data_IF_033020505866
#
_entry.id   IF_033020505866
#
_cell.length_a   1.000
_cell.length_b   1.000
_cell.length_c   1.000
_cell.angle_alpha   90.00
_cell.angle_beta   90.00
_cell.angle_gamma   90.00
#
_symmetry.space_group_name_H-M   'P 1'
#
loop_
_entity.id
_entity.type
_entity.pdbx_description
1 polymer ?
#
# COMPACT_ATOMS: atom_id res chain seq x y z
N UNK A 1 13.48 -6.01 10.53
CA UNK A 1 12.11 -6.49 10.17
C UNK A 1 11.28 -6.04 9.69
N UNK A 2 10.53 -5.05 10.04
CA UNK A 2 9.50 -4.07 9.18
C UNK A 2 10.40 -3.94 7.57
N UNK A 3 11.26 -2.90 7.43
CA UNK A 3 11.58 -2.73 6.54
C UNK A 3 11.81 -3.44 5.61
N UNK A 4 12.01 -5.32 5.83
CA UNK A 4 12.29 -6.15 4.84
C UNK A 4 10.95 -7.02 4.60
N UNK A 5 10.19 -6.33 5.40
CA UNK A 5 8.60 -6.39 4.80
C UNK A 5 7.86 -5.81 3.62
N UNK A 6 8.52 -3.83 3.85
CA UNK A 6 8.53 -3.16 3.12
C UNK A 6 9.21 -3.54 1.40
N UNK A 7 10.57 -4.02 2.00
CA UNK A 7 11.14 -4.58 0.58
C UNK A 7 10.26 -5.89 -0.19
N UNK A 8 10.05 -6.99 0.78
CA UNK A 8 9.44 -7.69 0.02
C UNK A 8 7.77 -7.39 -0.93
N UNK A 9 7.20 -6.38 0.04
CA UNK A 9 5.71 -5.80 -1.03
C UNK A 9 6.29 -4.94 -1.99
N UNK A 10 7.66 -4.37 -1.68
CA UNK A 10 7.79 -3.24 -3.25
C UNK A 10 8.40 -4.04 -4.36
N UNK A 11 9.09 -5.35 -3.96
CA UNK A 11 9.42 -6.59 -4.86
C UNK A 11 8.02 -7.05 -5.72
N UNK A 12 7.14 -7.82 -4.62
CA UNK A 12 6.14 -8.57 -4.99
C UNK A 12 5.39 -7.41 -5.85
N UNK A 13 5.12 -6.03 -5.81
CA UNK A 13 4.30 -5.15 -6.26
C UNK A 13 5.22 -4.26 -7.79
N UNK A 14 6.23 -4.74 -7.55
CA UNK A 14 6.92 -4.37 -9.16
C UNK A 14 6.84 -5.46 -9.75
N UNK A 15 6.92 -6.57 -9.43
CA UNK A 15 6.74 -8.21 -10.19
C UNK A 15 5.46 -7.99 -10.54
N UNK A 16 4.48 -7.88 -9.87
CA UNK A 16 3.14 -7.94 -10.55
C UNK A 16 2.78 -6.81 -11.76
N UNK A 17 3.53 -5.41 -11.37
CA UNK A 17 3.33 -4.35 -12.26
C UNK A 17 3.76 -4.46 -13.83
N UNK A 18 5.17 -4.45 -13.61
CA UNK A 18 6.30 -4.29 -14.48
C UNK A 18 6.42 -5.43 -15.54
N UNK A 19 5.81 -6.54 -15.00
CA UNK A 19 6.68 -7.81 -16.22
C UNK A 19 5.13 -7.90 -17.03
N UNK A 20 3.99 -7.73 -16.26
CA UNK A 20 2.63 -7.62 -17.91
C UNK A 20 2.61 -5.89 -18.38
N UNK A 21 3.42 -4.76 -17.77
CA UNK A 21 3.33 -3.79 -18.59
C UNK A 21 3.92 -3.65 -19.80
N UNK A 22 5.62 -4.29 -18.91
CA UNK A 22 6.93 -4.51 -20.76
C UNK A 22 6.20 -5.24 -21.64
N UNK A 23 5.71 -6.45 -20.85
CA UNK A 23 5.18 -7.60 -22.22
C UNK A 23 4.05 -6.74 -23.17
N UNK A 24 3.25 -6.55 -22.68
CA UNK A 24 1.97 -5.58 -23.46
C UNK A 24 2.64 -4.32 -24.20
N UNK A 25 3.98 -3.93 -23.55
CA UNK A 25 4.14 -2.64 -24.60
C UNK A 25 5.18 -3.26 -25.55
N UNK A 26 6.01 -4.10 -25.31
CA UNK A 26 6.51 -5.08 -26.74
C UNK A 26 5.98 -5.47 -27.72
N UNK A 27 4.62 -6.48 -27.08
CA UNK A 27 3.83 -7.21 -28.14
C UNK A 27 2.92 -6.31 -28.97
N UNK A 28 3.20 -5.34 -28.96
CA UNK A 28 2.08 -4.22 -29.91
C UNK A 28 0.52 -5.20 -29.88
N UNK A 29 0.22 -5.97 -28.80
CA UNK A 29 -0.88 -6.70 -28.52
C UNK A 29 -1.38 -6.03 -27.47
N UNK A 30 -2.47 -5.25 -27.09
CA UNK A 30 -2.48 -4.49 -25.87
C UNK A 30 -3.91 -5.23 -25.14
N UNK A 31 -3.71 -6.45 -24.91
CA UNK A 31 -4.53 -7.38 -24.92
C UNK A 31 -3.93 -8.76 -23.41
N UNK A 32 -4.88 -8.38 -22.17
CA UNK A 32 -4.67 -9.33 -21.30
C UNK A 32 -5.82 -10.39 -21.32
N UNK A 33 -5.33 -11.56 -20.73
CA UNK A 33 -6.87 -12.25 -20.18
C UNK A 33 -7.71 -11.85 -19.22
N UNK A 34 -8.77 -12.47 -19.38
CA UNK A 34 -10.05 -11.60 -18.33
C UNK A 34 -8.78 -11.77 -16.91
N UNK A 35 -8.90 -13.29 -16.71
CA UNK A 35 -8.16 -13.97 -15.36
C UNK A 35 -7.07 -13.54 -14.70
N UNK A 36 -5.92 -12.71 -16.01
CA UNK A 36 -4.71 -12.64 -15.67
C UNK A 36 -4.54 -11.04 -15.59
N UNK A 37 -5.96 -10.59 -15.77
CA UNK A 37 -6.86 -8.89 -14.91
C UNK A 37 -7.08 -9.11 -14.25
N UNK A 38 -8.02 -9.69 -13.36
CA UNK A 38 -8.80 -9.91 -11.97
C UNK A 38 -7.50 -10.43 -10.87
N UNK A 39 -6.49 -11.26 -11.67
CA UNK A 39 -5.28 -11.10 -10.83
C UNK A 39 -4.35 -10.23 -10.54
N UNK A 40 -4.32 -9.35 -11.52
CA UNK A 40 -3.55 -8.40 -11.20
C UNK A 40 -3.92 -7.25 -10.24
N UNK A 41 -5.24 -7.02 -10.72
CA UNK A 41 -5.89 -6.26 -9.49
C UNK A 41 -6.05 -6.62 -8.43
N UNK A 42 -6.47 -8.00 -7.92
CA UNK A 42 -6.10 -8.00 -6.51
C UNK A 42 -5.11 -7.75 -5.65
N UNK A 43 -3.73 -8.76 -6.97
CA UNK A 43 -3.00 -8.75 -5.82
C UNK A 43 -1.63 -6.59 -5.65
N UNK A 44 -2.20 -6.01 -7.10
CA UNK A 44 -2.42 -4.69 -6.97
C UNK A 44 -2.31 -4.03 -5.92
N UNK A 45 -4.18 -4.35 -5.24
CA UNK A 45 -4.59 -3.49 -4.41
C UNK A 45 -4.18 -4.23 -2.68
N UNK A 46 -4.20 -5.19 -2.91
CA UNK A 46 -3.77 -6.10 -2.10
C UNK A 46 -2.21 -5.62 -1.54
N UNK A 47 -1.36 -5.25 -1.97
CA UNK A 47 0.30 -4.97 -1.78
C UNK A 47 0.24 -3.66 -1.60
N UNK A 48 -0.86 -2.80 -2.23
CA UNK A 48 -0.21 -1.21 -2.28
C UNK A 48 -1.35 -0.76 -0.53
N UNK A 49 -1.86 -1.99 -0.01
CA UNK A 49 -3.12 -1.66 0.99
C UNK A 49 -1.80 -2.23 2.24
N UNK A 50 -1.21 -3.29 2.00
CA UNK A 50 -0.28 -3.80 2.71
C UNK A 50 1.17 -2.56 3.23
N UNK A 51 1.46 -2.12 2.20
CA UNK A 51 2.25 -1.06 1.98
C UNK A 51 2.05 0.13 2.51
N UNK A 52 1.16 0.38 2.65
CA UNK A 52 0.61 1.84 2.83
C UNK A 52 0.17 2.28 4.32
N UNK A 53 -0.31 0.73 5.27
CA UNK A 53 -0.14 0.24 6.40
C UNK A 53 0.98 0.12 7.14
N UNK A 54 1.93 -0.76 6.44
CA UNK A 54 3.17 -0.86 6.65
C UNK A 54 4.05 0.13 7.29
N UNK A 55 3.88 1.25 6.35
CA UNK A 55 4.62 2.69 6.07
C UNK A 55 4.28 3.38 7.45
N UNK A 56 2.50 3.31 7.66
CA UNK A 56 2.24 4.36 9.07
C UNK A 56 2.59 3.41 9.90
N UNK A 57 2.78 2.30 10.42
CA UNK A 57 3.54 1.43 11.45
C UNK A 57 4.85 1.85 11.43
N UNK A 58 5.44 2.05 10.84
CA UNK A 58 6.84 2.10 10.49
C UNK A 58 7.30 3.83 10.84
N UNK A 59 6.23 4.90 10.60
CA UNK A 59 6.15 5.99 11.28
C UNK A 59 5.87 6.02 12.50
N UNK A 60 5.01 5.30 13.17
CA UNK A 60 4.84 4.87 14.89
C UNK A 60 6.22 4.11 15.69
N UNK A 61 6.76 3.60 14.82
CA UNK A 61 7.72 3.08 15.22
C UNK A 61 8.89 3.81 15.30
N UNK A 62 9.24 4.20 14.50
CA UNK A 62 10.36 5.89 14.85
C UNK A 62 9.34 6.53 15.29
N UNK A 63 8.47 7.25 15.70
CA UNK A 63 7.82 8.09 17.10
C UNK A 63 8.01 7.25 18.23
N UNK A 64 7.62 6.08 18.50
CA UNK A 64 7.95 5.89 19.76
C UNK A 64 9.77 5.58 20.34
N UNK A 65 10.89 5.29 18.93
CA UNK A 65 11.82 4.80 19.73
C UNK A 65 12.72 6.44 19.84
N UNK A 66 12.47 7.54 19.50
CA UNK A 66 12.83 8.86 19.48
C UNK A 66 11.94 9.73 20.59
N UNK A 67 10.55 9.55 20.84
CA UNK A 67 9.73 10.20 21.73
C UNK A 67 9.89 9.71 23.17
N UNK A 68 9.69 8.42 23.43
CA UNK A 68 9.87 7.67 24.27
C UNK A 68 10.65 6.26 24.45
N UNK A 69 12.17 6.73 24.45
CA UNK A 69 13.33 5.51 24.67
C UNK A 69 12.81 5.13 25.30
N UNK A 70 12.66 4.90 26.60
CA UNK A 70 12.37 4.16 27.83
C UNK A 70 11.44 3.03 27.85
N UNK A 71 10.04 3.43 26.82
CA UNK A 71 9.13 2.68 27.02
C UNK A 71 9.16 1.73 25.60
N UNK A 72 9.99 2.17 24.80
CA UNK A 72 10.40 1.46 23.59
C UNK A 72 10.54 -0.10 23.75
N UNK A 73 11.19 -0.66 24.11
CA UNK A 73 11.68 -2.16 24.13
C UNK A 73 10.59 -2.80 24.36
N UNK A 74 9.18 -2.48 25.78
CA UNK A 74 8.02 -2.92 25.84
C UNK A 74 6.84 -2.83 25.10
N UNK A 75 6.75 -1.34 23.97
CA UNK A 75 6.07 -1.44 22.58
C UNK A 75 6.08 -1.33 22.19
N UNK A 76 7.70 -2.15 21.57
CA UNK A 76 7.68 -2.57 20.13
C UNK A 76 9.01 -3.64 20.23
N UNK A 77 8.46 -4.99 20.83
CA UNK A 77 9.40 -6.06 20.82
C UNK A 77 9.39 -6.63 19.22
N UNK A 78 10.00 -8.35 19.07
CA UNK A 78 10.23 -8.84 17.56
C UNK A 78 8.94 -9.29 17.92
N UNK A 79 7.94 -10.00 18.94
CA UNK A 79 6.55 -10.21 19.10
C UNK A 79 5.15 -9.26 18.28
N UNK A 80 5.44 -7.92 18.84
CA UNK A 80 4.97 -6.96 18.37
C UNK A 80 5.21 -6.86 16.99
N UNK A 81 6.14 -6.97 16.70
CA UNK A 81 6.51 -6.58 15.28
C UNK A 81 6.01 -7.31 13.91
N UNK A 82 6.18 -8.76 14.79
CA UNK A 82 5.69 -9.94 13.91
C UNK A 82 4.05 -9.67 13.75
N UNK A 83 3.61 -9.69 14.76
CA UNK A 83 1.49 -9.44 14.68
C UNK A 83 1.24 -8.27 14.32
N UNK A 84 1.92 -6.83 14.52
CA UNK A 84 1.90 -5.81 13.29
C UNK A 84 1.89 -6.34 11.79
N UNK A 85 2.90 -6.86 11.28
CA UNK A 85 3.45 -7.04 10.36
C UNK A 85 2.42 -8.11 9.47
N UNK A 86 1.86 -9.02 10.45
CA UNK A 86 0.51 -10.13 10.02
C UNK A 86 -0.63 -9.08 9.97
N UNK A 87 -0.90 -8.26 10.77
CA UNK A 87 -1.84 -7.17 10.63
C UNK A 87 -2.17 -6.13 9.71
N UNK A 88 -0.92 -6.07 9.08
CA UNK A 88 -0.83 -5.05 7.40
C UNK A 88 -0.99 -5.90 6.37
N UNK A 89 -0.69 -7.42 6.68
CA UNK A 89 -0.68 -7.95 5.30
C UNK A 89 -2.11 -8.65 5.24
N UNK A 90 -2.70 -8.31 6.47
CA UNK A 90 -3.99 -9.48 6.44
C UNK A 90 -5.21 -7.73 5.87
N UNK A 91 -4.41 -6.99 6.76
CA UNK A 91 -5.37 -5.36 6.22
C UNK A 91 -5.41 -5.13 5.26
N UNK A 92 -4.34 -5.56 4.04
CA UNK A 92 -4.77 -5.60 2.70
C UNK A 92 -5.21 -6.38 2.14
N UNK A 93 -5.21 -7.60 2.99
CA UNK A 93 -5.48 -8.94 2.48
C UNK A 93 -7.24 -9.03 1.89
N UNK A 94 -8.09 -8.90 3.13
CA UNK A 94 -9.29 -8.77 3.20
C UNK A 94 -10.65 -7.91 2.73
N UNK A 95 -9.79 -6.89 2.82
CA UNK A 95 -10.50 -5.54 2.62
C UNK A 95 -10.71 -5.92 0.68
N UNK A 96 -9.80 -6.39 0.49
CA UNK A 96 -9.42 -6.06 -1.11
C UNK A 96 -10.41 -7.43 -1.95
N UNK A 97 -10.55 -8.50 -1.02
CA UNK A 97 -10.88 -10.22 -1.51
C UNK A 97 -12.79 -9.63 -1.89
N UNK A 98 -13.10 -9.12 -0.97
CA UNK A 98 -14.77 -8.87 -1.63
C UNK A 98 -14.97 -8.46 -2.43
N UNK A 99 -14.61 -7.28 -2.92
CA UNK A 99 -14.40 -6.08 -3.96
C UNK A 99 -14.16 -7.31 -5.33
N UNK A 100 -12.81 -7.54 -5.13
CA UNK A 100 -11.87 -8.50 -6.22
C UNK A 100 -13.24 -9.62 -6.45
N UNK A 101 -13.91 -10.54 -5.61
CA UNK A 101 -14.51 -11.70 -5.99
C UNK A 101 -16.06 -11.17 -6.64
N UNK A 102 -16.30 -9.94 -5.64
CA UNK A 102 -17.74 -8.98 -6.86
C UNK A 102 -17.75 -9.15 -8.09
N UNK A 103 -16.26 -8.15 -8.52
CA UNK A 103 -15.70 -8.03 -9.97
C UNK A 103 -15.35 -9.45 -10.58
N UNK A 104 -15.22 -10.02 -10.53
CA UNK A 104 -15.04 -11.27 -11.02
C UNK A 104 -16.13 -11.92 -11.49
N UNK A 105 -17.65 -11.77 -10.50
CA UNK A 105 -18.66 -12.39 -10.76
C UNK A 105 -19.69 -11.85 -11.45
N UNK A 106 -18.77 -10.58 -12.14
CA UNK A 106 -19.75 -9.48 -12.91
C UNK A 106 -20.19 -10.42 -14.21
N UNK A 107 -21.80 -10.42 -14.86
CA UNK A 107 -21.47 -10.42 -16.29
C UNK A 107 -21.17 -9.27 -16.79
N UNK A 108 -19.80 -9.65 -17.83
CA UNK A 108 -19.23 -8.61 -18.43
C UNK A 108 -20.13 -8.94 -20.09
N UNK A 109 -20.23 -7.99 -20.84
CA UNK A 109 -20.75 -7.77 -21.89
C UNK A 109 -20.17 -8.36 -23.27
N UNK A 110 -18.76 -8.58 -22.80
CA UNK A 110 -18.09 -9.20 -24.27
C UNK A 110 -17.12 -10.40 -23.22
N UNK A 111 -18.01 -11.34 -23.12
CA UNK A 111 -17.64 -13.02 -22.58
C UNK A 111 -16.16 -13.17 -23.20
N UNK A 112 -15.63 -12.65 -24.45
CA UNK A 112 -14.86 -13.62 -25.54
C UNK A 112 -13.64 -11.89 -25.66
N UNK A 113 -13.62 -11.26 -25.40
CA UNK A 113 -13.21 -9.99 -25.58
C UNK A 113 -11.60 -9.92 -24.74
N UNK A 114 -10.71 -10.30 -24.85
CA UNK A 114 -9.48 -9.27 -24.93
C UNK A 114 -9.67 -7.79 -24.18
N UNK A 115 -9.36 -7.96 -23.17
CA UNK A 115 -9.67 -6.51 -22.73
C UNK A 115 -8.29 -5.36 -22.93
N UNK A 116 -8.55 -4.53 -23.93
CA UNK A 116 -8.21 -3.76 -24.56
C UNK A 116 -7.29 -2.68 -23.74
N UNK A 117 -7.13 -2.96 -22.83
CA UNK A 117 -5.99 -1.91 -21.87
C UNK A 117 -4.98 -2.97 -21.01
N UNK A 118 -3.67 -1.96 -21.18
CA UNK A 118 -2.39 -2.34 -20.12
C UNK A 118 -1.96 -2.37 -19.45
N UNK A 119 -3.39 -1.88 -18.27
CA UNK A 119 -3.37 -2.29 -17.21
C UNK A 119 -4.63 -2.28 -16.42
N UNK A 120 -5.14 -3.85 -15.52
CA UNK A 120 -6.39 -3.48 -15.34
C UNK A 120 -6.72 -3.00 -13.86
N UNK A 121 -7.04 -1.65 -14.39
CA UNK A 121 -7.38 -0.63 -13.22
C UNK A 121 -9.08 -0.68 -12.75
N UNK A 122 -9.44 -0.22 -11.93
CA UNK A 122 -10.60 -0.36 -11.75
C UNK A 122 -11.83 0.21 -12.42
N UNK A 123 -11.36 1.52 -12.58
CA UNK A 123 -12.50 2.10 -13.80
C UNK A 123 -12.31 1.75 -15.49
N UNK A 124 -11.49 0.95 -15.80
CA UNK A 124 -11.78 0.60 -17.25
C UNK A 124 -12.30 -0.33 -17.24
N UNK A 125 -11.96 -1.60 -16.10
CA UNK A 125 -12.98 -2.54 -15.67
C UNK A 125 -14.11 -2.59 -15.56
N UNK A 126 -14.21 -1.79 -14.63
CA UNK A 126 -16.11 -1.52 -14.60
C UNK A 126 -16.90 -0.73 -15.11
N UNK A 127 -16.42 -0.43 -16.96
CA UNK A 127 -17.08 0.47 -17.69
C UNK A 127 -17.68 -1.03 -18.82
N UNK A 128 -16.62 -2.15 -18.50
CA UNK A 128 -17.25 -3.24 -19.41
C UNK A 128 -17.87 -3.82 -19.09
N UNK A 129 -18.35 -3.95 -18.06
CA UNK A 129 -19.37 -4.53 -17.58
C UNK A 129 -21.09 -4.06 -18.05
N UNK A 130 -21.77 -5.25 -18.27
CA UNK A 130 -22.88 -4.78 -18.51
C UNK A 130 -24.17 -4.57 -17.31
N UNK A 131 -23.86 -4.51 -16.42
CA UNK A 131 -24.03 -3.94 -14.90
C UNK A 131 -23.75 -2.34 -14.59
N UNK A 132 -24.83 -2.39 -13.56
CA UNK A 132 -24.31 -1.02 -13.02
C UNK A 132 -23.75 -0.85 -11.83
N UNK A 133 -22.18 -1.05 -12.06
CA UNK A 133 -20.95 -1.07 -11.08
C UNK A 133 -20.39 0.51 -10.04
N UNK A 134 -21.32 1.18 -10.21
CA UNK A 134 -21.28 2.51 -9.25
C UNK A 134 -20.76 1.94 -7.87
N UNK A 135 -21.68 1.12 -7.44
CA UNK A 135 -21.55 1.05 -5.77
C UNK A 135 -19.72 0.34 -5.58
N UNK A 136 -19.50 -0.83 -7.08
CA UNK A 136 -18.29 -1.34 -6.16
C UNK A 136 -17.44 -0.51 -6.34
N UNK A 137 -17.26 0.55 -7.47
CA UNK A 137 -16.53 1.61 -7.72
C UNK A 137 -16.39 2.49 -6.36
N UNK A 138 -17.77 2.87 -5.86
CA UNK A 138 -17.52 3.81 -4.77
C UNK A 138 -17.28 3.19 -3.34
N UNK A 139 -17.19 1.62 -3.26
CA UNK A 139 -16.72 1.10 -2.37
C UNK A 139 -15.13 0.73 -2.18
N UNK A 140 -14.52 0.70 -3.54
CA UNK A 140 -13.67 0.88 -3.69
C UNK A 140 -12.41 1.78 -3.60
N UNK A 141 -13.16 2.70 -4.07
CA UNK A 141 -12.56 4.36 -3.56
C UNK A 141 -12.66 5.07 -2.09
N UNK A 142 -13.97 4.78 -1.67
CA UNK A 142 -14.11 4.81 -0.28
C UNK A 142 -12.96 3.80 0.63
N UNK A 143 -12.70 2.75 0.12
CA UNK A 143 -11.64 1.69 0.93
C UNK A 143 -10.52 2.14 0.77
N UNK A 144 -10.02 2.45 -0.41
CA UNK A 144 -8.64 3.00 -0.87
C UNK A 144 -8.29 4.54 -0.23
N UNK A 145 -9.31 5.46 -0.40
CA UNK A 145 -9.26 6.66 0.25
C UNK A 145 -8.74 6.67 2.17
N UNK A 146 -10.17 5.64 2.76
CA UNK A 146 -9.64 5.12 3.71
C UNK A 146 -8.21 5.51 4.52
N UNK A 147 -7.94 3.90 3.66
CA UNK A 147 -6.35 3.20 3.52
C UNK A 147 -5.21 4.65 3.71
N UNK A 148 -5.10 5.09 2.20
CA UNK A 148 -4.52 6.27 2.15
C UNK A 148 -4.66 7.49 2.97
N UNK A 149 -5.54 7.96 3.44
CA UNK A 149 -5.78 8.92 4.52
C UNK A 149 -5.36 8.57 5.99
N UNK A 150 -5.68 7.46 6.50
CA UNK A 150 -5.43 7.18 7.65
C UNK A 150 -3.89 7.00 8.00
N UNK A 151 -3.37 6.10 7.02
CA UNK A 151 -1.34 5.84 6.61
C UNK A 151 -1.35 7.53 6.79
N UNK A 152 -1.68 7.99 6.32
CA UNK A 152 -1.07 10.01 5.98
C UNK A 152 -1.11 10.33 6.95
N UNK A 153 -2.06 10.26 8.11
CA UNK A 153 -2.41 11.47 9.06
C UNK A 153 -1.85 10.84 10.00
N UNK A 154 -1.32 8.71 10.04
CA UNK A 154 -0.73 8.66 11.12
C UNK A 154 0.80 9.08 11.19
N UNK A 155 1.04 9.22 9.63
CA UNK A 155 2.54 9.38 9.34
C UNK A 155 2.69 10.76 9.39
N UNK A 156 1.61 11.50 9.20
CA UNK A 156 2.50 13.75 9.59
C UNK A 156 2.06 13.38 11.03
N UNK A 157 1.26 13.10 11.53
CA UNK A 157 1.23 13.47 13.21
C UNK A 157 2.66 12.90 13.72
N UNK A 158 3.19 11.43 13.36
CA UNK A 158 4.40 11.11 14.35
C UNK A 158 5.19 11.58 13.82
N UNK A 159 5.24 11.55 12.39
CA UNK A 159 6.76 12.97 12.02
C UNK A 159 6.43 14.86 12.69
N UNK A 160 5.13 14.82 12.79
CA UNK A 160 5.25 16.08 13.43
C UNK A 160 5.69 16.09 14.85
N UNK A 161 5.25 15.14 15.94
CA UNK A 161 6.15 15.09 16.93
C UNK A 161 7.75 14.31 16.77
N UNK A 162 7.77 13.89 15.69
CA UNK A 162 9.63 13.50 16.07
C UNK A 162 10.21 15.05 15.32
N UNK A 163 9.46 15.91 14.72
CA UNK A 163 9.99 16.65 13.96
C UNK A 163 10.27 17.99 15.64
N UNK A 164 9.13 18.19 16.51
CA UNK A 164 9.06 18.98 17.32
C UNK A 164 9.66 18.34 18.26
N UNK A 165 10.02 17.03 18.89
CA UNK A 165 10.88 16.50 20.13
C UNK A 165 12.22 16.90 19.42
N UNK A 166 12.82 17.35 18.55
CA UNK A 166 14.04 17.30 18.16
C UNK A 166 14.65 18.32 17.27
N UNK A 167 13.53 19.31 17.49
CA UNK A 167 13.72 20.69 17.33
C UNK A 167 13.97 21.43 19.21
N UNK A 168 13.57 20.68 20.16
CA UNK A 168 13.64 20.73 21.53
C UNK A 168 15.18 20.34 21.87
N UNK A 169 15.98 19.68 21.35
CA UNK A 169 17.09 18.88 21.57
C UNK A 169 18.21 20.41 21.39
N UNK A 170 19.13 20.39 22.43
CA UNK A 170 19.71 21.70 22.65
C UNK A 170 21.02 21.66 21.87
N UNK A 171 21.18 20.52 21.83
CA UNK A 171 22.69 19.99 20.81
C UNK A 171 22.33 20.04 19.58
N UNK A 172 23.48 20.57 18.61
CA UNK A 172 23.42 20.07 17.00
C UNK A 172 23.87 19.11 16.21
N UNK A 173 24.74 18.15 17.65
CA UNK A 173 24.72 17.07 16.62
C UNK A 173 23.83 15.49 17.19
N UNK A 174 22.87 15.88 17.90
CA UNK A 174 21.40 15.13 18.37
C UNK A 174 21.01 15.23 17.56
N UNK A 175 20.75 16.98 17.06
CA UNK A 175 19.83 16.90 15.66
C UNK A 175 20.07 16.71 14.54
N UNK A 176 21.33 16.27 14.00
CA UNK A 176 22.08 15.80 13.20
C UNK A 176 21.15 14.63 12.85
N UNK A 177 21.78 13.79 13.62
CA UNK A 177 21.51 12.09 14.30
C UNK A 177 20.24 12.02 13.74
N UNK A 178 19.30 12.13 14.54
CA UNK A 178 17.72 12.38 14.44
C UNK A 178 17.18 12.38 13.10
N UNK A 179 17.52 13.49 12.06
CA UNK A 179 17.08 13.64 10.81
C UNK A 179 17.95 12.85 9.87
N UNK A 180 19.34 12.78 10.25
CA UNK A 180 19.76 11.08 9.32
C UNK A 180 18.62 9.95 9.64
N UNK A 181 18.34 9.54 10.67
CA UNK A 181 17.64 8.29 10.79
C UNK A 181 15.93 8.03 10.10
N UNK A 182 15.65 9.29 10.01
CA UNK A 182 14.27 10.00 9.63
C UNK A 182 14.09 10.70 8.10
N UNK A 183 15.23 11.00 7.60
CA UNK A 183 14.71 11.19 6.29
C UNK A 183 14.39 10.28 4.97
N UNK A 184 14.95 8.81 5.10
CA UNK A 184 15.00 7.86 4.22
C UNK A 184 13.50 7.76 4.19
N UNK A 185 12.99 7.29 5.06
CA UNK A 185 10.99 6.96 5.33
C UNK A 185 10.37 8.16 5.12
N UNK A 186 10.53 9.32 5.48
CA UNK A 186 9.64 10.34 5.25
C UNK A 186 10.20 10.67 3.45
N UNK A 187 11.29 9.86 2.93
CA UNK A 187 11.78 10.55 1.02
C UNK A 187 10.40 9.67 0.88
N UNK A 188 10.39 8.24 1.28
CA UNK A 188 9.25 6.96 0.70
C UNK A 188 7.98 7.70 1.00
N UNK A 189 7.63 8.01 1.82
CA UNK A 189 6.27 8.29 1.96
C UNK A 189 6.08 9.50 1.03
N UNK A 190 6.74 10.33 0.85
CA UNK A 190 6.19 11.70 -0.26
C UNK A 190 6.42 11.52 -1.66
N UNK A 191 7.25 10.39 -1.84
CA UNK A 191 7.26 9.80 -3.39
C UNK A 191 5.60 9.06 -4.10
#
# INVERSE_FOLDING_TARGET
FLLGNLSCLEILLTSVIIPKMLSNFLSRQHTISFAACITQFYFYFFLGASEFLLLAVMSVDRYLAICHPLHYPLLMNGTVCFRVALACWMGGLLPVLGPTVAVALLPFCEQDAVVQHFFCDSGPLLRLACSNTKKLEETDFVLASLVIVSSLMITAVSYGHIVLAVLHIPSASGRQKAFSTCTSHLMVVTL
#
